data_IF_280793037856
#
_entry.id   IF_280793037856
#
_cell.length_a   1.000
_cell.length_b   1.000
_cell.length_c   1.000
_cell.angle_alpha   90.00
_cell.angle_beta   90.00
_cell.angle_gamma   90.00
#
_symmetry.space_group_name_H-M   'P 1'
#
loop_
_entity.id
_entity.type
_entity.pdbx_description
1 polymer ?
#
# COMPACT_ATOMS: atom_id res chain seq x y z
N UNK A 1 -17.72 -2.40 -7.18
CA UNK A 1 -17.58 -1.17 -6.09
C UNK A 1 -16.36 -0.13 -6.97
N UNK A 2 -16.19 1.12 -6.54
CA UNK A 2 -15.11 2.16 -7.04
C UNK A 2 -13.92 2.36 -6.56
N UNK A 3 -13.08 2.04 -7.34
CA UNK A 3 -11.25 1.96 -6.55
C UNK A 3 -11.19 2.50 -5.53
N UNK A 4 -11.64 3.96 -5.37
CA UNK A 4 -11.39 5.55 -4.29
C UNK A 4 -12.38 4.66 -2.92
N UNK A 5 -13.73 4.28 -3.53
CA UNK A 5 -14.32 3.78 -1.99
C UNK A 5 -13.89 2.53 -1.51
N UNK A 6 -12.88 1.83 -2.13
CA UNK A 6 -12.50 0.58 -1.32
C UNK A 6 -11.16 0.85 -0.88
N UNK A 7 -10.17 1.66 -1.51
CA UNK A 7 -9.12 2.28 -1.02
C UNK A 7 -9.25 3.08 0.46
N UNK A 8 -10.45 3.81 0.23
CA UNK A 8 -10.64 4.70 1.49
C UNK A 8 -11.57 3.71 3.18
N UNK A 9 -12.38 2.67 2.23
CA UNK A 9 -12.88 1.52 3.36
C UNK A 9 -11.53 1.05 3.83
N UNK A 10 -10.40 0.75 3.20
CA UNK A 10 -9.22 0.11 3.55
C UNK A 10 -8.45 0.60 4.60
N UNK A 11 -8.13 1.78 4.11
CA UNK A 11 -7.62 2.87 4.77
C UNK A 11 -8.04 3.33 6.12
N UNK A 12 -9.34 3.26 6.19
CA UNK A 12 -10.37 3.10 7.59
C UNK A 12 -10.16 2.07 8.47
N UNK A 13 -10.05 0.83 7.94
CA UNK A 13 -9.88 -0.43 8.64
C UNK A 13 -8.26 -0.18 8.74
N UNK A 14 -7.53 0.00 8.61
CA UNK A 14 -6.08 0.11 8.77
C UNK A 14 -6.01 1.39 9.59
N UNK A 15 -6.49 2.23 10.08
CA UNK A 15 -6.18 3.35 10.71
C UNK A 15 -7.09 2.90 12.05
N UNK A 16 -8.26 1.80 12.50
CA UNK A 16 -9.00 1.56 13.67
C UNK A 16 -8.22 0.25 14.30
N UNK A 17 -8.10 -0.50 13.57
CA UNK A 17 -7.82 -2.03 13.93
C UNK A 17 -7.15 -2.41 12.92
N UNK A 18 -6.02 -2.31 12.52
CA UNK A 18 -5.62 -3.21 10.78
C UNK A 18 -5.56 -4.62 11.47
N UNK A 19 -6.19 -5.54 10.28
CA UNK A 19 -5.88 -7.34 10.38
C UNK A 19 -4.90 -7.26 8.85
N UNK A 20 -4.42 -8.78 9.09
CA UNK A 20 -3.95 -9.32 7.91
C UNK A 20 -4.68 -8.97 6.52
N UNK A 21 -5.44 -8.72 6.53
CA UNK A 21 -6.60 -8.76 5.71
C UNK A 21 -7.00 -7.35 4.80
N UNK A 22 -7.24 -6.63 5.48
CA UNK A 22 -7.18 -5.27 5.46
C UNK A 22 -5.58 -4.68 4.83
N UNK A 23 -4.27 -5.22 5.58
CA UNK A 23 -3.21 -4.75 4.72
C UNK A 23 -2.82 -5.79 3.80
N UNK A 24 -2.99 -6.93 3.63
CA UNK A 24 -3.22 -7.75 2.41
C UNK A 24 -3.96 -6.87 1.11
N UNK A 25 -5.35 -6.47 1.64
CA UNK A 25 -6.34 -5.85 0.64
C UNK A 25 -5.80 -4.42 0.32
N UNK A 26 -5.05 -3.61 0.97
CA UNK A 26 -4.36 -2.64 1.17
C UNK A 26 -3.38 -2.20 -0.20
N UNK A 27 -2.17 -3.43 0.01
CA UNK A 27 -0.98 -3.69 -0.98
C UNK A 27 -1.72 -4.40 -2.34
N UNK A 28 -2.60 -5.09 -2.31
CA UNK A 28 -3.65 -5.53 -3.77
C UNK A 28 -3.71 -4.20 -4.95
N UNK A 29 -4.81 -3.53 -3.74
CA UNK A 29 -5.21 -2.59 -4.54
C UNK A 29 -4.10 -1.32 -4.76
N UNK A 30 -2.81 -0.92 -4.25
CA UNK A 30 -2.01 -0.18 -4.96
C UNK A 30 -1.00 -1.22 -5.63
N UNK A 31 -0.77 -2.08 -5.97
CA UNK A 31 -0.39 -2.61 -6.90
C UNK A 31 -1.54 -2.73 -7.90
N UNK A 32 -2.41 -2.93 -8.19
CA UNK A 32 -3.92 -2.67 -9.22
C UNK A 32 -3.96 -1.01 -10.06
N UNK A 33 -3.70 -0.41 -9.04
CA UNK A 33 -3.61 1.29 -9.61
C UNK A 33 -2.40 1.37 -10.09
N UNK A 34 -1.41 0.91 -9.35
CA UNK A 34 -0.16 1.00 -10.40
C UNK A 34 0.20 0.20 -11.93
N UNK A 35 -1.02 -0.66 -11.65
CA UNK A 35 -0.71 -2.02 -12.80
C UNK A 35 -1.65 -1.06 -14.26
N UNK A 36 -2.25 0.03 -14.00
CA UNK A 36 -3.15 0.62 -14.24
C UNK A 36 -2.94 1.84 -14.94
N UNK A 37 -2.07 2.67 -13.69
CA UNK A 37 -1.69 3.89 -14.59
C UNK A 37 0.13 4.16 -14.93
N UNK A 38 0.42 3.31 -14.49
CA UNK A 38 2.25 3.03 -14.81
C UNK A 38 2.51 3.16 -16.78
N UNK A 39 3.40 3.64 -16.75
CA UNK A 39 3.82 3.88 -18.28
C UNK A 39 3.16 5.31 -18.74
N UNK A 40 2.38 5.86 -18.17
CA UNK A 40 1.22 6.81 -18.62
C UNK A 40 2.07 8.39 -18.03
N UNK A 41 2.35 8.49 -16.65
CA UNK A 41 3.67 9.44 -16.10
C UNK A 41 5.07 8.49 -15.31
N UNK A 42 5.71 8.95 -15.06
CA UNK A 42 6.96 8.99 -14.54
C UNK A 42 6.54 8.40 -12.85
N UNK A 43 6.05 9.49 -12.81
CA UNK A 43 5.90 9.02 -11.22
C UNK A 43 4.85 8.07 -10.57
N UNK A 44 3.93 7.40 -11.89
CA UNK A 44 3.46 5.86 -11.20
C UNK A 44 4.68 4.74 -11.69
N UNK A 45 5.47 4.87 -12.08
CA UNK A 45 6.28 4.33 -12.14
C UNK A 45 7.58 4.31 -11.07
N UNK A 46 7.98 5.33 -10.45
CA UNK A 46 8.65 5.81 -9.42
C UNK A 46 7.99 5.39 -7.95
N UNK A 47 6.23 4.99 -8.36
CA UNK A 47 5.13 4.61 -7.21
C UNK A 47 5.73 3.03 -6.71
N UNK A 48 5.57 2.56 -8.47
CA UNK A 48 5.55 1.28 -8.34
C UNK A 48 7.20 0.43 -8.10
N UNK A 49 8.34 1.13 -8.66
CA UNK A 49 9.37 0.82 -8.00
C UNK A 49 9.76 0.50 -6.25
N UNK A 50 9.14 1.55 -5.45
CA UNK A 50 9.21 1.69 -4.16
C UNK A 50 8.42 1.03 -3.56
N UNK A 51 6.82 0.44 -4.21
CA UNK A 51 5.79 -0.65 -4.19
C UNK A 51 6.10 -2.27 -4.39
N UNK A 52 6.84 -2.06 -5.16
CA UNK A 52 7.02 -3.75 -5.27
C UNK A 52 8.10 -4.45 -4.86
N UNK A 53 9.34 -3.77 -4.21
CA UNK A 53 9.89 -4.22 -3.13
C UNK A 53 9.20 -4.25 -1.90
N UNK A 54 8.72 -3.40 -1.23
CA UNK A 54 7.87 -3.53 -0.05
C UNK A 54 6.76 -5.13 -0.08
N UNK A 55 6.53 -5.16 -1.34
CA UNK A 55 5.47 -6.55 -1.64
C UNK A 55 6.00 -8.00 -1.63
N UNK A 56 7.46 -7.49 -2.48
CA UNK A 56 8.48 -9.17 -2.66
C UNK A 56 8.54 -9.56 -0.76
N UNK A 57 8.87 -8.58 -0.51
CA UNK A 57 9.54 -8.71 1.34
C UNK A 57 8.60 -8.53 1.70
N UNK A 58 7.28 -8.58 2.35
CA UNK A 58 6.57 -8.67 3.14
C UNK A 58 5.38 -9.13 2.81
N UNK A 59 4.83 -9.36 1.77
CA UNK A 59 3.49 -10.19 0.92
C UNK A 59 3.86 -11.15 0.50
N UNK A 60 5.18 -11.88 0.31
CA UNK A 60 4.99 -12.92 -0.60
C UNK A 60 4.04 -13.81 -0.49
N UNK A 61 3.76 -13.92 0.66
CA UNK A 61 2.96 -15.31 0.88
C UNK A 61 1.21 -14.78 0.83
N UNK A 62 0.91 -13.29 0.43
CA UNK A 62 -0.39 -13.12 0.73
C UNK A 62 -0.89 -12.43 -1.06
N UNK A 63 -0.64 -13.53 -1.64
CA UNK A 63 -0.68 -13.43 -3.20
C UNK A 63 -2.47 -13.53 -3.49
N UNK A 64 -3.08 -14.31 -2.63
CA UNK A 64 -4.43 -14.56 -3.18
C UNK A 64 -5.56 -13.70 -2.32
N UNK A 65 -5.03 -13.05 -1.74
CA UNK A 65 -5.41 -11.45 -1.61
C UNK A 65 -6.52 -11.10 -2.70
N UNK A 66 -7.63 -10.47 -2.99
CA UNK A 66 -8.23 -10.20 -3.94
C UNK A 66 -9.44 -9.11 -3.41
N UNK A 67 -9.43 -7.90 -3.60
CA UNK A 67 -10.27 -6.53 -3.62
C UNK A 67 -11.58 -6.47 -4.81
N UNK A 68 -12.46 -6.93 -4.34
CA UNK A 68 -13.63 -6.74 -5.60
C UNK A 68 -14.07 -5.23 -5.82
N UNK A 69 -13.22 -4.41 -6.42
CA UNK A 69 -13.06 -3.12 -6.89
C UNK A 69 -13.28 -2.76 -8.61
N UNK A 70 -13.52 -1.91 -8.75
CA UNK A 70 -13.63 -1.92 -10.32
C UNK A 70 -11.99 -0.89 -10.32
N UNK A 71 -11.04 -1.29 -11.20
CA UNK A 71 -10.04 -0.68 -11.51
C UNK A 71 -9.96 0.58 -11.73
N UNK A 72 -9.31 1.54 -11.00
CA UNK A 72 -8.99 2.97 -11.70
C UNK A 72 -9.39 3.85 -12.94
N UNK A 73 -10.15 4.14 -13.39
CA UNK A 73 -10.01 4.60 -14.91
C UNK A 73 -8.91 5.47 -15.21
N UNK A 74 -8.30 6.15 -14.60
CA UNK A 74 -7.74 7.74 -14.90
C UNK A 74 -6.76 8.14 -13.66
N UNK A 75 -5.68 8.90 -13.85
CA UNK A 75 -4.75 9.40 -12.96
C UNK A 75 -5.41 11.19 -12.88
N UNK A 76 -6.50 11.00 -11.83
CA UNK A 76 -6.92 12.57 -11.05
C UNK A 76 -6.53 12.57 -9.60
N UNK A 77 -6.59 14.01 -8.72
CA UNK A 77 -6.43 14.18 -7.55
C UNK A 77 -7.07 13.49 -6.55
N UNK A 78 -8.12 12.67 -6.74
CA UNK A 78 -9.18 12.05 -5.91
C UNK A 78 -8.15 10.58 -6.01
N UNK A 79 -7.86 9.89 -6.92
CA UNK A 79 -7.59 8.74 -6.75
C UNK A 79 -6.02 8.73 -6.16
N UNK A 80 -4.96 9.74 -6.68
CA UNK A 80 -3.86 10.16 -5.95
C UNK A 80 -4.02 10.50 -4.63
N UNK A 81 -4.91 11.07 -4.23
CA UNK A 81 -5.36 10.96 -2.60
C UNK A 81 -5.91 9.90 -1.98
N UNK A 82 -6.76 9.07 -2.39
CA UNK A 82 -6.69 8.44 -1.85
C UNK A 82 -5.74 7.35 -1.95
N UNK A 83 -5.34 6.98 -3.14
CA UNK A 83 -3.80 5.82 -2.51
C UNK A 83 -2.82 6.69 -1.46
N UNK A 84 -2.88 7.75 -1.85
CA UNK A 84 -1.06 8.48 -0.72
C UNK A 84 -1.76 8.37 0.58
N UNK A 85 -3.20 8.27 0.78
CA UNK A 85 -3.68 7.86 2.30
C UNK A 85 -3.48 6.25 2.59
N UNK A 86 -4.02 5.72 1.92
CA UNK A 86 -3.90 4.35 1.83
C UNK A 86 -2.41 3.87 2.35
N UNK A 87 -1.78 4.49 1.46
CA UNK A 87 -0.20 3.83 1.72
C UNK A 87 0.40 5.03 3.48
N UNK A 88 0.06 6.23 3.49
CA UNK A 88 0.50 6.66 5.06
C UNK A 88 -0.20 5.48 5.95
N UNK A 89 -1.23 5.01 5.79
CA UNK A 89 -2.10 4.18 6.71
C UNK A 89 -1.19 2.64 6.73
N UNK A 90 -1.10 2.25 5.75
CA UNK A 90 0.21 0.90 5.68
C UNK A 90 1.44 0.93 6.28
N UNK A 91 2.20 2.20 5.81
CA UNK A 91 3.54 2.79 6.67
C UNK A 91 3.48 2.86 8.13
N UNK A 92 2.22 3.42 8.51
CA UNK A 92 1.92 3.48 9.97
C UNK A 92 1.94 2.35 10.99
N UNK A 93 0.50 0.86 9.88
CA UNK A 93 1.03 -0.27 10.61
C UNK A 93 2.38 -0.95 10.48
N UNK A 94 3.55 -0.88 9.35
CA UNK A 94 4.67 -1.12 9.54
C UNK A 94 5.20 -0.64 10.69
N UNK A 95 5.50 0.10 10.84
CA UNK A 95 5.68 0.94 12.30
C UNK A 95 5.71 0.76 13.31
N UNK A 96 4.27 0.53 13.63
CA UNK A 96 3.93 -0.59 14.72
C UNK A 96 4.45 -1.63 14.68
N UNK A 97 4.77 -2.72 13.76
CA UNK A 97 5.21 -3.93 13.71
C UNK A 97 6.95 -4.23 14.06
N UNK A 98 7.43 -2.54 13.87
CA UNK A 98 8.62 -2.52 13.53
C UNK A 98 9.52 -2.62 15.12
N UNK A 99 8.28 -1.81 15.96
CA UNK A 99 8.21 -1.81 17.47
C UNK A 99 7.86 -2.74 18.02
N UNK A 100 7.24 -3.84 17.68
CA UNK A 100 6.60 -5.17 17.96
C UNK A 100 7.65 -6.10 18.44
N UNK A 101 7.98 -6.15 20.06
CA UNK A 101 8.57 -7.50 20.40
C UNK A 101 8.48 -9.02 19.94
N UNK A 102 6.81 -8.96 19.33
CA UNK A 102 6.61 -10.49 18.65
C UNK A 102 7.41 -10.86 17.78
N UNK A 103 7.84 -9.52 16.95
CA UNK A 103 8.86 -9.83 15.52
C UNK A 103 9.99 -10.10 16.34
N UNK A 104 11.01 -10.64 15.77
CA UNK A 104 12.58 -10.72 15.87
C UNK A 104 13.20 -9.80 15.18
N UNK A 105 14.19 -9.53 15.53
CA UNK A 105 15.35 -8.28 15.04
C UNK A 105 14.94 -8.05 13.38
N UNK A 106 15.45 -8.94 12.77
CA UNK A 106 15.39 -9.42 11.12
C UNK A 106 13.73 -8.88 10.63
N UNK A 107 12.57 -9.26 11.37
CA UNK A 107 11.60 -8.75 10.85
C UNK A 107 11.03 -7.47 11.08
N UNK A 108 11.74 -6.83 12.38
CA UNK A 108 11.20 -5.84 12.80
C UNK A 108 12.30 -4.97 11.91
N UNK A 109 13.38 -4.88 11.65
CA UNK A 109 14.08 -4.05 10.36
C UNK A 109 13.12 -4.24 9.19
N UNK A 110 12.53 -5.45 9.12
CA UNK A 110 12.06 -5.73 6.93
C UNK A 110 10.68 -4.88 7.25
N UNK A 111 9.96 -4.39 8.78
CA UNK A 111 8.94 -3.92 8.80
C UNK A 111 9.21 -2.27 8.65
N UNK A 112 10.45 -1.51 9.23
CA UNK A 112 10.91 -0.35 9.30
C UNK A 112 11.57 0.14 7.98
N UNK A 113 12.09 -0.74 7.00
CA UNK A 113 12.35 -0.52 5.93
C UNK A 113 11.21 -0.06 5.00
N UNK A 114 9.75 -1.48 5.10
CA UNK A 114 8.52 -1.44 4.58
C UNK A 114 8.26 0.09 4.70
N UNK A 115 7.93 0.46 5.86
CA UNK A 115 7.05 2.17 6.17
C UNK A 115 8.01 2.81 5.69
N UNK A 116 9.25 3.16 5.66
CA UNK A 116 10.05 3.83 4.87
C UNK A 116 9.97 4.01 3.41
N UNK A 117 9.80 3.02 2.39
CA UNK A 117 9.93 2.30 1.38
C UNK A 117 8.18 3.64 0.90
N UNK A 118 6.93 2.71 1.50
CA UNK A 118 5.76 3.15 1.64
C UNK A 118 5.80 4.43 1.20
N UNK A 119 6.51 5.53 2.21
CA UNK A 119 6.24 6.81 2.38
C UNK A 119 7.28 7.05 1.04
N UNK A 120 8.00 6.70 0.39
CA UNK A 120 8.54 7.23 -0.82
C UNK A 120 7.34 6.65 -1.74
N UNK A 121 7.25 5.55 -2.21
CA UNK A 121 5.80 5.57 -2.93
C UNK A 121 4.67 6.50 -2.96
N UNK A 122 4.14 7.15 -1.66
CA UNK A 122 3.45 7.92 -1.44
C UNK A 122 3.68 9.41 -1.87
N UNK A 123 5.05 9.87 -1.39
CA UNK A 123 5.59 10.89 -1.83
C UNK A 123 5.64 11.17 -3.21
N UNK A 124 5.67 10.10 -3.86
CA UNK A 124 5.99 10.03 -5.46
C UNK A 124 4.59 10.71 -6.11
N UNK A 125 3.48 10.80 -5.63
CA UNK A 125 2.20 10.60 -6.03
C UNK A 125 1.82 11.97 -5.80
N UNK A 126 2.74 13.28 -4.16
CA UNK A 126 2.02 14.04 -4.30
C UNK A 126 2.72 14.88 -4.54
#
# INVERSE_FOLDING_TARGET
MKYVDAAREISSRLRAEPDDLAVAGAMHLACEVWKQLAGNDLVWDRFGLELLDVRARLYADHQDVIVDAEAPVRDDAETRLAVTDMLEQLARYHERCAVDERFDLAGRLSHDAGAQQLRRAAAALG
#
